data_IF_900898003192
#
_entry.id   IF_900898003192
#
_cell.length_a   1.000
_cell.length_b   1.000
_cell.length_c   1.000
_cell.angle_alpha   90.00
_cell.angle_beta   90.00
_cell.angle_gamma   90.00
#
_symmetry.space_group_name_H-M   'P 1'
#
loop_
_entity.id
_entity.type
_entity.pdbx_description
1 polymer ?
#
# COMPACT_ATOMS: atom_id res chain seq x y z
N UNK A 1 -16.94 55.19 47.99
CA UNK A 1 -17.58 53.87 46.87
C UNK A 1 -16.81 54.02 45.52
N UNK A 2 -15.81 52.94 45.03
CA UNK A 2 -15.58 51.83 44.78
C UNK A 2 -16.14 51.71 43.16
N UNK A 3 -15.48 51.68 42.52
CA UNK A 3 -14.90 50.61 41.04
C UNK A 3 -16.39 51.23 39.75
N UNK A 4 -15.92 51.37 38.64
CA UNK A 4 -14.65 50.46 38.02
C UNK A 4 -14.37 52.02 36.85
N UNK A 5 -12.91 51.34 36.19
CA UNK A 5 -12.22 51.59 35.25
C UNK A 5 -12.74 50.54 34.71
N UNK A 6 -12.45 50.81 32.82
CA UNK A 6 -11.76 49.48 32.07
C UNK A 6 -11.98 50.68 30.40
N UNK A 7 -10.65 51.12 30.48
CA UNK A 7 -10.13 51.09 29.18
C UNK A 7 -9.60 50.14 28.82
N UNK A 8 -10.11 49.73 27.38
CA UNK A 8 -9.63 48.24 26.95
C UNK A 8 -9.03 48.23 25.64
N UNK A 9 -7.95 48.92 25.32
CA UNK A 9 -6.79 48.49 24.35
C UNK A 9 -7.70 47.59 23.60
N UNK A 10 -8.14 48.04 22.10
CA UNK A 10 -8.21 46.73 21.24
C UNK A 10 -6.22 46.31 20.52
N UNK A 11 -6.01 45.55 21.12
CA UNK A 11 -4.57 44.55 20.27
C UNK A 11 -4.78 43.25 20.70
N UNK A 12 -5.84 43.18 19.18
CA UNK A 12 -5.86 41.96 18.42
C UNK A 12 -4.70 41.75 18.19
N UNK A 13 -3.73 41.23 18.59
CA UNK A 13 -2.31 40.67 18.23
C UNK A 13 -2.27 39.91 16.72
N UNK A 14 -2.16 40.45 15.48
CA UNK A 14 -2.85 38.83 14.58
C UNK A 14 -1.13 37.89 15.19
N UNK A 15 -2.05 37.02 15.58
CA UNK A 15 -0.93 36.07 16.17
C UNK A 15 -1.12 35.32 14.55
N UNK A 16 0.17 35.09 13.88
CA UNK A 16 0.41 34.08 12.85
C UNK A 16 1.00 33.02 14.06
N UNK A 17 -0.01 31.97 14.22
CA UNK A 17 0.26 30.90 14.69
C UNK A 17 0.43 29.50 14.23
N UNK A 18 1.21 28.66 13.82
CA UNK A 18 1.21 27.22 13.22
C UNK A 18 -0.16 27.41 12.17
N UNK A 19 0.82 27.35 10.88
CA UNK A 19 0.68 26.20 9.49
C UNK A 19 1.54 25.55 9.33
N UNK A 20 1.53 24.59 10.85
CA UNK A 20 2.02 23.45 11.52
C UNK A 20 1.93 22.39 12.41
N UNK A 21 -0.03 22.11 11.61
CA UNK A 21 -0.38 20.82 12.24
C UNK A 21 -0.82 19.95 11.22
N UNK A 22 -0.52 18.49 11.13
CA UNK A 22 -0.49 17.63 10.63
C UNK A 22 -0.14 17.22 9.39
N UNK A 23 1.64 17.42 9.38
CA UNK A 23 2.28 16.01 9.15
C UNK A 23 2.35 14.99 10.25
N UNK A 24 1.89 14.14 10.37
CA UNK A 24 1.82 12.62 10.84
C UNK A 24 3.42 12.70 10.94
N UNK A 25 3.94 12.03 11.60
CA UNK A 25 4.83 11.41 11.82
C UNK A 25 5.11 9.98 10.36
N UNK A 26 5.97 10.44 9.41
CA UNK A 26 5.91 10.27 8.10
C UNK A 26 5.81 8.40 8.47
N UNK A 27 7.05 8.00 9.36
CA UNK A 27 7.09 6.43 9.68
C UNK A 27 5.94 6.02 10.32
N UNK A 28 5.14 6.86 10.99
CA UNK A 28 3.89 6.51 11.37
C UNK A 28 2.56 6.72 10.37
N UNK A 29 2.44 7.11 9.28
CA UNK A 29 1.82 6.98 8.67
C UNK A 29 1.91 5.76 7.79
N UNK A 30 3.36 5.29 7.56
CA UNK A 30 3.58 3.61 7.15
C UNK A 30 3.40 2.51 7.87
N UNK A 31 3.08 2.53 9.32
CA UNK A 31 2.99 1.87 10.31
C UNK A 31 1.21 2.02 10.37
N UNK A 32 0.68 2.66 9.97
CA UNK A 32 -0.51 2.90 9.85
C UNK A 32 -1.58 2.00 9.32
N UNK A 33 -1.14 2.53 7.77
CA UNK A 33 -1.35 2.30 6.34
C UNK A 33 -0.85 0.76 6.34
N UNK A 34 0.37 0.04 6.87
CA UNK A 34 0.37 -1.36 7.02
C UNK A 34 -0.02 -1.86 7.64
N UNK A 35 -0.51 -1.56 9.31
CA UNK A 35 -1.58 -2.26 9.42
C UNK A 35 -2.88 -2.37 9.38
N UNK A 36 -3.32 -1.23 8.75
CA UNK A 36 -4.81 -1.31 8.34
C UNK A 36 -4.61 -2.94 7.11
N UNK A 37 -3.78 -3.16 5.89
CA UNK A 37 -3.73 -3.77 5.34
C UNK A 37 -3.24 -5.61 6.11
N UNK A 38 -2.25 -5.25 7.19
CA UNK A 38 -1.99 -6.35 7.31
C UNK A 38 -2.79 -7.25 8.70
N UNK A 39 -3.92 -6.45 8.74
CA UNK A 39 -4.70 -7.08 10.31
C UNK A 39 -6.64 -7.20 9.64
N UNK A 40 -6.28 -7.12 8.06
CA UNK A 40 -7.77 -6.93 7.84
C UNK A 40 -8.05 -7.72 6.12
N UNK A 41 -9.20 -7.71 6.09
CA UNK A 41 -9.73 -7.65 5.05
C UNK A 41 -10.04 -6.65 3.82
N UNK A 42 -9.42 -6.88 2.33
CA UNK A 42 -9.64 -5.84 1.48
C UNK A 42 -10.13 -6.59 0.24
N UNK A 43 -10.73 -5.76 -0.75
CA UNK A 43 -9.95 -5.85 -2.45
C UNK A 43 -9.23 -5.21 -3.00
N UNK A 44 -9.06 -5.92 -3.95
CA UNK A 44 -7.40 -5.24 -4.62
C UNK A 44 -7.27 -5.23 -6.50
N UNK A 45 -7.02 -3.95 -6.80
CA UNK A 45 -6.69 -4.53 -8.59
C UNK A 45 -4.63 -4.64 -8.69
N UNK A 46 -4.64 -4.75 -9.63
CA UNK A 46 -3.10 -4.61 -9.84
C UNK A 46 -2.72 -4.75 -11.38
N UNK A 47 -1.44 -3.90 -11.34
CA UNK A 47 -1.07 -4.16 -12.63
C UNK A 47 0.92 -4.18 -12.07
N UNK A 48 1.23 -5.78 -12.62
CA UNK A 48 2.45 -6.13 -12.43
C UNK A 48 3.48 -6.29 -13.63
N UNK A 49 4.23 -5.87 -14.02
CA UNK A 49 5.80 -6.71 -14.75
C UNK A 49 6.12 -7.43 -14.04
N UNK A 50 5.75 -8.91 -15.00
CA UNK A 50 6.21 -10.19 -14.60
C UNK A 50 7.79 -10.32 -15.30
N UNK A 51 8.74 -11.56 -15.43
CA UNK A 51 9.39 -11.76 -16.09
C UNK A 51 8.75 -12.57 -17.38
N UNK A 52 7.68 -12.72 -16.65
CA UNK A 52 7.66 -13.90 -18.17
C UNK A 52 6.95 -13.44 -19.01
N UNK A 53 5.86 -11.80 -19.06
CA UNK A 53 5.47 -10.96 -20.12
C UNK A 53 5.97 -10.09 -20.46
N UNK A 54 6.85 -9.92 -20.75
CA UNK A 54 7.87 -8.54 -20.01
C UNK A 54 7.81 -7.46 -21.06
N UNK A 55 6.87 -7.52 -21.89
CA UNK A 55 6.72 -6.49 -23.16
C UNK A 55 5.29 -6.26 -22.64
N UNK A 56 4.24 -6.50 -21.54
CA UNK A 56 3.24 -5.57 -21.23
C UNK A 56 2.71 -6.17 -19.67
N UNK A 57 2.61 -5.56 -18.51
CA UNK A 57 2.04 -5.81 -17.31
C UNK A 57 0.98 -6.98 -17.44
N UNK A 58 0.67 -8.03 -16.26
CA UNK A 58 -0.49 -8.04 -16.52
C UNK A 58 -0.71 -7.80 -15.14
N UNK A 59 -2.21 -7.33 -15.45
CA UNK A 59 -3.52 -7.33 -14.39
C UNK A 59 -4.06 -8.08 -14.32
N UNK A 60 -5.12 -7.49 -12.68
CA UNK A 60 -6.05 -8.26 -12.15
C UNK A 60 -6.39 -7.12 -11.49
N UNK A 61 -7.81 -8.57 -10.59
CA UNK A 61 -8.81 -8.10 -9.44
C UNK A 61 -8.54 -9.60 -8.13
N UNK A 62 -8.88 -9.07 -7.10
CA UNK A 62 -9.02 -9.65 -6.28
C UNK A 62 -9.82 -9.34 -4.86
N UNK A 63 -9.64 -10.37 -4.05
CA UNK A 63 -10.04 -10.40 -2.48
C UNK A 63 -9.03 -10.70 -2.07
N UNK A 64 -8.75 -10.26 -0.74
CA UNK A 64 -7.53 -10.97 0.31
C UNK A 64 -8.05 -10.99 1.79
N UNK A 65 -8.15 -12.06 2.67
CA UNK A 65 -8.26 -11.54 3.62
C UNK A 65 -6.59 -12.27 4.57
N UNK A 66 -5.77 -11.30 4.98
CA UNK A 66 -4.62 -11.34 5.48
C UNK A 66 -4.33 -12.14 6.71
N UNK A 67 -5.53 -11.83 7.89
CA UNK A 67 -5.35 -13.14 8.98
C UNK A 67 -5.78 -14.09 8.87
N UNK A 68 -6.34 -14.68 7.68
CA UNK A 68 -6.79 -15.93 7.47
C UNK A 68 -5.74 -16.79 6.61
N UNK A 69 -4.93 -15.85 5.83
CA UNK A 69 -3.82 -16.13 4.64
C UNK A 69 -4.90 -16.78 3.46
N UNK A 70 -5.98 -16.16 3.45
CA UNK A 70 -6.93 -16.64 1.78
C UNK A 70 -6.83 -15.09 0.96
N UNK A 71 -6.75 -15.86 -0.19
CA UNK A 71 -6.90 -14.84 -1.12
C UNK A 71 -7.59 -15.72 -2.27
N UNK A 72 -8.49 -14.14 -3.38
CA UNK A 72 -9.16 -15.19 -4.53
C UNK A 72 -8.69 -13.86 -5.57
N UNK A 73 -8.29 -14.17 -6.69
CA UNK A 73 -7.91 -13.27 -7.87
C UNK A 73 -7.99 -14.02 -9.07
N UNK A 74 -7.91 -13.13 -9.88
CA UNK A 74 -8.13 -13.63 -11.21
C UNK A 74 -6.38 -12.68 -11.54
N UNK A 75 -6.41 -13.49 -12.88
CA UNK A 75 -4.60 -12.83 -13.81
C UNK A 75 -5.31 -12.54 -15.10
N UNK A 76 -5.84 -11.54 -15.81
CA UNK A 76 -5.62 -10.93 -17.27
C UNK A 76 -4.16 -11.01 -17.38
N UNK A 77 -3.99 -12.45 -18.36
CA UNK A 77 -2.66 -12.25 -19.65
C UNK A 77 -3.06 -12.50 -20.99
N UNK A 78 -2.41 -12.36 -21.85
CA UNK A 78 -2.86 -12.02 -23.35
C UNK A 78 -3.25 -13.25 -23.94
N UNK A 79 -3.27 -14.79 -22.89
CA UNK A 79 -3.91 -15.95 -23.55
C UNK A 79 -5.01 -16.02 -22.46
N UNK A 80 -5.17 -14.79 -21.97
CA UNK A 80 -6.67 -14.89 -21.19
C UNK A 80 -6.93 -14.72 -19.63
N UNK A 81 -7.93 -15.21 -19.27
CA UNK A 81 -7.99 -15.49 -18.18
C UNK A 81 -7.93 -16.26 -17.12
N UNK A 82 -7.10 -16.20 -15.83
CA UNK A 82 -6.63 -17.53 -15.00
C UNK A 82 -7.37 -16.96 -13.58
N UNK A 83 -8.49 -17.73 -12.66
CA UNK A 83 -8.71 -17.30 -11.68
C UNK A 83 -8.03 -18.61 -10.74
N UNK A 84 -7.56 -17.58 -9.53
CA UNK A 84 -6.70 -18.32 -8.16
C UNK A 84 -7.64 -17.85 -7.11
N UNK A 85 -7.75 -19.43 -6.48
CA UNK A 85 -7.77 -19.52 -4.58
C UNK A 85 -6.57 -19.72 -4.12
N UNK A 86 -5.83 -18.79 -2.67
CA UNK A 86 -5.21 -19.59 -2.38
C UNK A 86 -6.14 -19.54 -0.74
N UNK A 87 -5.97 -21.15 0.25
CA UNK A 87 -6.72 -20.85 1.29
C UNK A 87 -5.09 -21.30 2.45
N UNK A 88 -4.25 -20.65 3.10
CA UNK A 88 -3.73 -21.21 3.79
C UNK A 88 -2.23 -21.16 3.06
N UNK A 89 -2.09 -22.46 2.82
CA UNK A 89 -0.82 -23.55 2.05
C UNK A 89 -1.51 -24.07 0.55
N UNK A 90 -2.89 -24.19 0.71
CA UNK A 90 -3.36 -24.94 -0.55
C UNK A 90 -3.62 -23.72 -1.92
N UNK A 91 -3.16 -24.19 -3.47
CA UNK A 91 -3.31 -23.51 -4.31
C UNK A 91 -4.05 -23.87 -4.99
N UNK A 92 -5.59 -23.08 -5.56
CA UNK A 92 -6.17 -23.42 -6.54
C UNK A 92 -6.04 -22.77 -7.49
N UNK A 93 -5.89 -23.26 -8.79
CA UNK A 93 -6.42 -22.41 -10.20
C UNK A 93 -7.50 -22.97 -11.21
N UNK A 94 -7.91 -21.99 -12.20
CA UNK A 94 -9.16 -22.42 -13.15
C UNK A 94 -9.33 -21.58 -14.56
N UNK A 95 -7.65 -22.52 -15.45
CA UNK A 95 -8.17 -21.58 -16.75
C UNK A 95 -9.64 -21.92 -17.82
N UNK A 96 -10.76 -22.22 -17.12
CA UNK A 96 -11.86 -22.21 -18.17
C UNK A 96 -12.15 -23.81 -18.02
N UNK A 97 -10.95 -24.85 -17.54
CA UNK A 97 -12.03 -26.20 -17.42
C UNK A 97 -11.84 -26.70 -16.45
N UNK A 98 -12.38 -26.30 -15.30
CA UNK A 98 -12.74 -26.41 -14.01
C UNK A 98 -11.48 -26.12 -13.19
N UNK A 99 -11.81 -26.60 -11.43
CA UNK A 99 -10.66 -26.57 -10.39
C UNK A 99 -9.73 -26.93 -10.54
N UNK A 100 -8.70 -27.04 -10.26
CA UNK A 100 -7.47 -28.01 -9.95
C UNK A 100 -6.30 -27.18 -9.01
N UNK A 101 -5.91 -28.12 -8.58
CA UNK A 101 -4.74 -27.71 -7.11
C UNK A 101 -3.34 -27.59 -7.92
N UNK A 102 -2.61 -26.61 -7.57
CA UNK A 102 -1.41 -26.46 -8.13
C UNK A 102 -0.11 -25.72 -7.33
N UNK A 103 1.05 -25.46 -7.90
CA UNK A 103 1.97 -25.02 -7.10
C UNK A 103 1.79 -23.29 -7.09
N UNK A 104 2.93 -22.77 -6.31
CA UNK A 104 2.69 -21.70 -6.11
C UNK A 104 2.76 -20.90 -7.53
N UNK A 105 1.89 -19.39 -7.16
CA UNK A 105 1.73 -18.38 -8.50
C UNK A 105 2.38 -17.35 -8.58
N UNK A 106 3.36 -17.02 -9.23
CA UNK A 106 4.09 -15.91 -8.92
C UNK A 106 3.78 -14.58 -9.07
N UNK A 107 2.28 -14.59 -9.70
CA UNK A 107 1.87 -13.27 -9.43
C UNK A 107 1.15 -12.75 -7.89
N UNK A 108 1.02 -14.05 -7.22
CA UNK A 108 0.67 -13.89 -5.51
C UNK A 108 2.16 -13.05 -5.06
N UNK A 109 3.09 -13.66 -5.54
CA UNK A 109 4.43 -13.62 -4.74
C UNK A 109 5.29 -11.85 -5.68
N UNK A 110 4.56 -11.89 -6.34
CA UNK A 110 4.30 -10.32 -6.94
C UNK A 110 3.75 -9.24 -6.11
N UNK A 111 2.56 -9.57 -5.83
CA UNK A 111 1.75 -8.83 -4.62
C UNK A 111 2.43 -8.56 -3.48
N UNK A 112 2.51 -9.55 -3.11
CA UNK A 112 2.85 -9.63 -1.40
C UNK A 112 4.28 -9.17 -1.59
N UNK A 113 5.11 -9.03 -2.35
CA UNK A 113 6.10 -8.34 -2.58
C UNK A 113 6.08 -6.52 -2.99
N UNK A 114 5.42 -6.35 -2.89
CA UNK A 114 4.61 -5.34 -3.34
C UNK A 114 4.47 -4.34 -1.77
N UNK A 115 3.79 -5.13 -1.08
CA UNK A 115 3.09 -5.31 0.40
C UNK A 115 4.23 -4.84 1.19
N UNK A 116 5.71 -5.29 1.05
CA UNK A 116 6.20 -6.20 2.35
C UNK A 116 7.67 -5.09 2.54
N UNK A 117 8.19 -4.22 1.55
CA UNK A 117 8.15 -2.79 2.24
C UNK A 117 7.94 -2.05 2.99
N UNK A 118 6.83 -2.06 2.51
CA UNK A 118 6.28 -0.92 3.43
C UNK A 118 6.03 -1.36 4.73
N UNK A 119 5.47 -2.70 5.13
CA UNK A 119 5.20 -3.39 6.11
C UNK A 119 6.55 -3.53 6.75
N UNK A 120 7.72 -3.84 6.42
CA UNK A 120 8.86 -3.55 6.89
C UNK A 120 10.09 -2.85 7.09
N UNK A 121 9.25 -1.65 6.75
CA UNK A 121 10.44 0.03 6.90
C UNK A 121 11.26 0.13 8.09
N UNK A 122 10.72 -0.02 9.28
CA UNK A 122 11.18 -0.39 10.61
C UNK A 122 12.90 -1.14 10.56
N UNK A 123 12.22 -2.29 9.73
CA UNK A 123 13.84 -3.57 9.71
C UNK A 123 14.35 -3.09 8.41
N UNK A 124 13.97 -2.39 7.43
CA UNK A 124 14.70 -1.78 6.15
C UNK A 124 15.35 -0.80 6.95
N UNK A 125 15.47 0.61 8.00
CA UNK A 125 15.96 1.60 7.94
C UNK A 125 17.21 0.89 9.14
N UNK A 126 16.63 -0.24 9.66
CA UNK A 126 17.48 -0.76 10.57
C UNK A 126 18.85 -1.59 9.91
N UNK A 127 18.43 -2.02 9.16
CA UNK A 127 19.20 -2.85 7.89
C UNK A 127 20.56 -2.00 7.43
N UNK A 128 19.60 -0.50 6.77
CA UNK A 128 20.65 0.05 5.86
C UNK A 128 21.31 1.23 6.99
N UNK A 129 21.11 1.22 8.62
CA UNK A 129 21.85 2.16 9.89
C UNK A 129 23.30 1.57 9.25
N UNK A 130 24.32 2.96 8.76
CA UNK A 130 25.61 3.02 8.41
C UNK A 130 26.22 3.42 7.43
N UNK A 131 25.43 2.70 6.22
CA UNK A 131 25.10 3.27 5.16
C UNK A 131 24.57 4.04 4.64
N UNK A 132 25.22 5.56 4.39
CA UNK A 132 23.70 6.87 3.96
C UNK A 132 23.31 6.45 3.03
N UNK A 133 23.74 6.05 1.86
CA UNK A 133 23.30 5.82 0.48
C UNK A 133 22.30 4.39 0.18
N UNK A 134 22.50 3.77 1.25
CA UNK A 134 21.38 2.18 1.25
C UNK A 134 19.75 2.44 1.34
N UNK A 135 19.56 4.12 1.99
CA UNK A 135 18.04 4.17 2.19
C UNK A 135 18.00 6.05 2.03
N UNK A 136 16.98 6.01 0.76
CA UNK A 136 16.40 7.27 0.93
C UNK A 136 15.15 7.17 1.88
N UNK A 137 15.12 7.95 3.18
CA UNK A 137 14.26 8.05 3.92
C UNK A 137 13.01 8.31 4.13
N UNK A 138 11.88 7.81 3.96
CA UNK A 138 10.41 8.09 3.54
C UNK A 138 10.52 9.93 3.99
N UNK A 139 9.59 10.71 2.68
CA UNK A 139 9.37 12.12 2.86
C UNK A 139 8.02 12.03 2.24
N UNK A 140 7.22 12.88 2.15
CA UNK A 140 6.13 13.13 1.79
C UNK A 140 5.99 14.09 0.70
N UNK A 141 5.68 13.83 -0.48
CA UNK A 141 5.12 13.91 -1.89
C UNK A 141 4.11 15.05 -1.92
N UNK A 142 3.68 15.24 -1.09
CA UNK A 142 2.25 16.30 -1.16
C UNK A 142 0.46 15.59 -1.49
N UNK A 143 -0.08 16.11 -1.38
CA UNK A 143 -1.59 16.33 -1.31
C UNK A 143 -1.57 16.06 -2.94
N UNK A 144 -2.52 14.77 -3.25
CA UNK A 144 -3.19 14.99 -4.85
C UNK A 144 -4.19 14.31 -4.98
N UNK A 145 -5.58 14.29 -5.99
CA UNK A 145 -6.70 14.25 -6.15
C UNK A 145 -6.30 12.69 -7.30
N UNK A 146 -6.29 11.51 -6.59
CA UNK A 146 -6.23 9.97 -7.34
C UNK A 146 -7.20 9.55 -7.65
N UNK A 147 -8.04 8.93 -8.23
CA UNK A 147 -9.26 8.55 -8.69
C UNK A 147 -10.34 9.44 -8.01
N UNK A 148 -10.54 10.42 -8.19
CA UNK A 148 -11.37 11.54 -7.57
C UNK A 148 -11.46 11.61 -6.04
N UNK A 149 -10.39 10.71 -5.28
CA UNK A 149 -10.56 11.14 -4.07
C UNK A 149 -8.93 11.53 -3.76
N UNK A 150 -9.20 12.33 -2.53
CA UNK A 150 -8.34 13.34 -1.92
C UNK A 150 -7.14 12.20 -0.89
N UNK A 151 -5.87 12.23 -1.81
CA UNK A 151 -4.36 11.22 -0.99
C UNK A 151 -3.43 12.08 -0.49
N UNK A 152 -3.06 11.05 -0.08
CA UNK A 152 -1.86 12.26 0.37
C UNK A 152 -0.69 10.96 0.28
N UNK A 153 0.49 11.38 -0.25
CA UNK A 153 1.41 10.81 -0.89
C UNK A 153 3.04 10.69 0.15
N UNK A 154 3.66 9.31 0.25
CA UNK A 154 4.50 9.18 0.66
C UNK A 154 5.51 8.14 -0.07
N UNK A 155 6.61 8.73 0.05
CA UNK A 155 8.14 7.56 -0.44
C UNK A 155 9.08 7.36 0.27
N UNK A 156 9.94 6.54 -0.02
CA UNK A 156 11.16 6.14 0.45
C UNK A 156 12.12 5.24 -0.31
N UNK A 157 13.01 5.28 -0.88
CA UNK A 157 14.04 4.21 -1.45
C UNK A 157 15.04 3.33 -1.09
N UNK A 158 15.19 2.07 -1.75
CA UNK A 158 16.05 1.43 -1.47
C UNK A 158 17.67 1.34 -2.16
N UNK A 159 18.35 1.00 -1.65
CA UNK A 159 19.70 1.06 -2.91
C UNK A 159 20.35 -0.23 -2.32
N UNK A 160 20.86 -1.13 -3.29
CA UNK A 160 21.34 -2.13 -2.93
C UNK A 160 21.21 -3.09 -1.48
N UNK A 161 19.70 -3.09 -1.19
CA UNK A 161 19.87 -3.61 0.17
C UNK A 161 19.84 -5.18 -0.08
N UNK A 162 19.97 -6.03 0.85
CA UNK A 162 20.01 -7.42 1.35
C UNK A 162 18.41 -7.51 1.28
N UNK A 163 17.68 -8.72 0.53
CA UNK A 163 16.57 -8.82 0.43
C UNK A 163 15.06 -8.13 -0.42
N UNK A 164 15.70 -6.58 -0.37
CA UNK A 164 14.56 -5.75 -0.82
C UNK A 164 15.22 -5.20 -1.92
N UNK A 165 16.74 -5.28 -2.28
CA UNK A 165 16.91 -4.73 -3.87
C UNK A 165 16.94 -3.26 -3.82
N UNK A 166 17.53 -2.49 -4.86
CA UNK A 166 17.08 -1.06 -5.61
C UNK A 166 15.76 -1.01 -5.94
N UNK A 167 14.80 -0.28 -5.36
CA UNK A 167 13.48 0.10 -5.66
C UNK A 167 13.13 1.55 -5.29
N UNK A 168 12.22 2.14 -5.80
CA UNK A 168 11.12 3.65 -5.21
C UNK A 168 10.44 2.71 -4.97
N UNK A 169 9.46 3.57 -3.70
CA UNK A 169 8.75 3.13 -3.30
C UNK A 169 7.85 4.19 -2.91
N UNK A 170 6.54 4.44 -3.42
CA UNK A 170 5.70 5.31 -3.56
C UNK A 170 4.01 4.72 -2.60
N UNK A 171 3.74 5.15 -1.73
CA UNK A 171 2.66 5.08 -1.56
C UNK A 171 1.12 6.43 -0.75
N UNK A 172 0.16 6.37 -1.60
CA UNK A 172 -1.06 7.42 -1.56
C UNK A 172 -1.85 6.67 -0.68
N UNK A 173 -2.50 7.59 0.23
CA UNK A 173 -3.50 7.19 1.30
C UNK A 173 -4.27 7.99 1.19
N UNK A 174 -5.74 7.58 0.87
CA UNK A 174 -7.37 8.49 0.97
C UNK A 174 -7.63 8.14 2.25
N UNK A 175 -7.89 8.68 3.15
CA UNK A 175 -8.78 8.60 4.58
C UNK A 175 -10.25 8.79 4.19
N UNK A 176 -11.00 8.22 4.67
CA UNK A 176 -12.84 8.45 5.28
C UNK A 176 -12.74 7.98 6.38
N UNK A 177 -14.04 8.18 7.08
CA UNK A 177 -14.16 8.80 8.13
C UNK A 177 -14.21 7.48 9.28
N UNK A 178 -13.88 6.45 8.91
CA UNK A 178 -13.45 5.26 9.65
C UNK A 178 -12.49 4.74 9.51
N UNK A 179 -11.75 4.97 9.07
CA UNK A 179 -10.53 4.44 8.39
C UNK A 179 -9.56 4.93 6.75
N UNK A 180 -8.92 4.11 6.54
CA UNK A 180 -8.69 4.04 4.79
C UNK A 180 -9.30 3.84 4.00
N UNK A 181 -10.08 4.52 3.14
CA UNK A 181 -10.61 3.97 2.04
C UNK A 181 -9.97 3.32 0.68
N UNK A 182 -8.84 3.93 0.56
CA UNK A 182 -8.05 3.62 -0.09
C UNK A 182 -6.43 3.67 0.72
N UNK A 183 -5.50 2.49 -0.40
CA UNK A 183 -4.20 2.70 -0.25
C UNK A 183 -3.73 2.02 -1.51
N UNK A 184 -2.99 3.27 -2.37
CA UNK A 184 -1.85 2.26 -3.72
C UNK A 184 -0.49 2.46 -3.16
N UNK A 185 -0.47 1.58 -3.56
CA UNK A 185 1.59 0.59 -3.01
C UNK A 185 2.00 1.07 -4.74
N UNK A 186 3.01 1.66 -5.02
CA UNK A 186 4.17 1.34 -6.25
C UNK A 186 5.48 1.04 -5.87
N UNK A 187 6.00 0.23 -6.52
CA UNK A 187 7.30 -0.13 -6.55
C UNK A 187 7.82 -0.13 -7.53
N UNK A 188 8.78 0.48 -7.95
CA UNK A 188 9.86 1.15 -9.22
C UNK A 188 11.18 0.69 -8.93
N UNK A 189 11.11 -0.93 -9.44
CA UNK A 189 12.10 -1.62 -9.51
C UNK A 189 13.64 -0.72 -10.23
N UNK A 190 14.51 -0.96 -10.27
CA UNK A 190 15.87 -0.97 -10.89
C UNK A 190 15.82 -0.44 -12.43
N UNK A 191 15.04 -1.67 -13.03
CA UNK A 191 14.47 -1.72 -14.22
C UNK A 191 13.78 -0.60 -14.36
N UNK A 192 12.91 0.07 -14.01
CA UNK A 192 12.36 1.09 -14.60
C UNK A 192 10.89 1.09 -14.75
N UNK A 193 10.39 -0.40 -14.80
CA UNK A 193 8.68 -0.75 -14.69
C UNK A 193 8.07 -0.34 -13.55
N UNK A 194 7.52 0.00 -13.05
CA UNK A 194 6.23 0.61 -12.03
C UNK A 194 5.60 -1.01 -11.83
N UNK A 195 5.30 -1.06 -10.57
CA UNK A 195 4.12 -2.08 -10.48
C UNK A 195 3.61 -1.56 -9.29
N UNK A 196 1.99 -1.47 -9.65
CA UNK A 196 1.26 -1.02 -8.82
C UNK A 196 0.14 -2.03 -7.96
N UNK A 197 -0.60 -1.93 -6.53
CA UNK A 197 -1.02 -2.59 -6.31
C UNK A 197 -2.08 -1.47 -5.60
N UNK A 198 -3.59 -1.63 -5.72
CA UNK A 198 -4.63 -0.76 -5.37
C UNK A 198 -5.58 -1.28 -4.25
N UNK A 199 -5.36 -1.19 -2.91
CA UNK A 199 -6.46 -1.83 -1.89
C UNK A 199 -8.08 -0.99 -1.81
N UNK A 200 -8.83 -1.56 -1.62
CA UNK A 200 -10.25 -0.54 -1.48
C UNK A 200 -11.21 -1.76 -0.13
N UNK A 201 -12.06 -1.50 -0.28
CA UNK A 201 -12.95 -2.13 0.54
C UNK A 201 -12.50 -2.67 2.07
N UNK A 202 -11.41 -1.77 2.56
CA UNK A 202 -10.29 -2.29 3.72
C UNK A 202 -10.98 -2.14 5.03
N UNK A 203 -11.22 -3.47 5.45
CA UNK A 203 -11.86 -3.86 6.68
C UNK A 203 -13.27 -4.63 6.28
N UNK A 204 -13.90 -4.77 5.17
CA UNK A 204 -15.23 -5.36 4.69
C UNK A 204 -14.92 -6.65 4.63
N UNK A 205 -15.90 -7.47 5.03
CA UNK A 205 -15.71 -8.72 5.24
C UNK A 205 -15.80 -9.64 3.68
N UNK A 206 -15.30 -10.15 3.67
CA UNK A 206 -14.83 -10.91 2.42
C UNK A 206 -14.86 -12.67 2.85
N UNK A 207 -15.94 -13.47 2.12
CA UNK A 207 -15.80 -15.06 2.33
C UNK A 207 -15.01 -15.37 1.22
N UNK A 208 -13.44 -16.25 1.89
CA UNK A 208 -12.99 -16.97 0.17
C UNK A 208 -13.33 -18.44 0.69
N UNK A 209 -13.59 -19.35 -0.32
CA UNK A 209 -13.97 -21.06 0.08
C UNK A 209 -12.91 -21.37 -0.92
N UNK A 210 -12.93 -22.90 -0.68
CA UNK A 210 -12.12 -24.22 -1.59
C UNK A 210 -13.09 -24.23 -2.70
N UNK A 211 -12.89 -24.37 -4.01
CA UNK A 211 -13.90 -24.70 -5.15
C UNK A 211 -14.40 -26.29 -5.03
N UNK A 212 -15.55 -26.13 -5.34
CA UNK A 212 -16.30 -27.39 -5.08
C UNK A 212 -15.71 -28.89 -6.39
#
# INVERSE_FOLDING_TARGET
MRRALLAGLLALAVTAHAQDSTHLNLEEALERASSALMGNTFAFTYSLWTAQYGESPIQGEGEADLARHHWCYSVHTPEGVVAWIILDTTWYHNIGVGWQTDGLDFTYAGIAAIIQPFASYAQIKTLASGESDRLIEVHYLGDAVVDDMHAQGYAFGTRGLPMFGSADHEMWLSEGPTGYERIILKVTPASGNVNTVTFTYIGEPVEIEAPL
#
